data_IF_667936038916
#
_entry.id   IF_667936038916
#
_cell.length_a   1.000
_cell.length_b   1.000
_cell.length_c   1.000
_cell.angle_alpha   90.00
_cell.angle_beta   90.00
_cell.angle_gamma   90.00
#
_symmetry.space_group_name_H-M   'P 1'
#
loop_
_entity.id
_entity.type
_entity.pdbx_description
1 polymer ?
#
# COMPACT_ATOMS: atom_id res chain seq x y z
N UNK A 1 -10.92 11.15 2.83
CA UNK A 1 -11.10 10.90 1.79
C UNK A 1 -9.68 10.44 0.76
N UNK A 2 -9.51 9.74 0.06
CA UNK A 2 -7.99 8.99 -0.56
C UNK A 2 -8.52 8.37 -1.59
N UNK A 3 -7.63 9.11 -2.81
CA UNK A 3 -8.19 8.71 -3.85
C UNK A 3 -6.72 7.64 -4.31
N UNK A 4 -7.08 5.98 -4.82
CA UNK A 4 -5.83 5.38 -4.73
C UNK A 4 -5.60 5.44 -6.73
N UNK A 5 -4.19 5.57 -7.28
CA UNK A 5 -4.21 5.54 -8.80
C UNK A 5 -3.11 4.38 -8.92
N UNK A 6 -3.76 3.17 -9.51
CA UNK A 6 -3.14 2.07 -9.87
C UNK A 6 -3.52 1.52 -11.08
N UNK A 7 -2.72 0.27 -11.45
CA UNK A 7 -2.85 -0.39 -12.78
C UNK A 7 -4.38 -1.25 -11.91
N UNK A 8 -5.00 -2.21 -12.70
CA UNK A 8 -6.31 -2.35 -12.82
C UNK A 8 -6.31 -3.74 -11.82
N UNK A 9 -5.38 -4.32 -11.62
CA UNK A 9 -5.06 -5.43 -11.16
C UNK A 9 -4.44 -5.16 -10.01
N UNK A 10 -4.05 -4.19 -9.69
CA UNK A 10 -3.75 -3.83 -7.80
C UNK A 10 -4.94 -3.30 -7.35
N UNK A 11 -5.32 -2.66 -8.35
CA UNK A 11 -7.03 -1.82 -7.75
C UNK A 11 -7.98 -2.34 -6.56
N UNK A 12 -8.83 -3.77 -7.23
CA UNK A 12 -9.34 -4.07 -6.57
C UNK A 12 -8.87 -4.75 -5.21
N UNK A 13 -7.59 -4.97 -5.02
CA UNK A 13 -7.01 -5.32 -3.66
C UNK A 13 -6.81 -4.12 -2.60
N UNK A 14 -6.32 -3.08 -3.59
CA UNK A 14 -5.91 -1.80 -2.28
C UNK A 14 -7.36 -0.91 -2.15
N UNK A 15 -8.48 -1.42 -2.88
CA UNK A 15 -9.91 -0.20 -2.13
C UNK A 15 -10.59 -2.05 -0.92
N UNK A 16 -10.47 -3.08 -1.59
CA UNK A 16 -10.71 -4.16 -0.07
C UNK A 16 -10.21 -3.88 1.16
N UNK A 17 -8.74 -3.34 0.86
CA UNK A 17 -7.98 -3.60 2.16
C UNK A 17 -8.57 -2.28 2.73
N UNK A 18 -8.19 -1.20 2.12
CA UNK A 18 -9.05 0.41 2.51
C UNK A 18 -10.54 0.22 2.91
N UNK A 19 -11.19 -0.99 2.08
CA UNK A 19 -12.72 -0.64 3.02
C UNK A 19 -12.69 -1.44 4.34
N UNK A 20 -11.26 -2.84 4.74
CA UNK A 20 -11.39 -3.34 5.43
C UNK A 20 -10.76 -2.65 6.91
N UNK A 21 -9.97 -1.41 6.57
CA UNK A 21 -9.52 -0.47 7.64
C UNK A 21 -10.18 0.23 7.47
N UNK A 22 -11.56 0.52 7.23
CA UNK A 22 -12.45 1.44 7.55
C UNK A 22 -12.00 3.02 6.84
N UNK A 23 -11.47 3.03 6.22
CA UNK A 23 -11.15 4.32 4.99
C UNK A 23 -12.44 4.15 3.83
N UNK A 24 -12.37 5.71 3.64
CA UNK A 24 -12.72 6.23 2.50
C UNK A 24 -12.13 6.75 1.20
N UNK A 25 -11.95 5.23 0.27
CA UNK A 25 -11.16 5.13 -0.29
C UNK A 25 -12.11 5.74 -1.39
N UNK A 26 -11.31 5.79 -3.15
CA UNK A 26 -11.88 6.43 -4.20
C UNK A 26 -10.76 5.66 -5.44
N UNK A 27 -10.86 4.59 -6.14
CA UNK A 27 -10.42 3.81 -7.12
C UNK A 27 -9.79 4.63 -8.65
N UNK A 28 -8.63 4.84 -9.20
CA UNK A 28 -8.81 5.52 -10.46
C UNK A 28 -8.08 4.64 -11.24
N UNK A 29 -8.42 3.59 -12.15
CA UNK A 29 -7.29 2.49 -12.81
C UNK A 29 -6.09 3.72 -13.73
N UNK A 30 -4.92 3.02 -13.96
CA UNK A 30 -4.11 3.78 -14.81
C UNK A 30 -3.88 2.82 -15.94
N UNK A 31 -3.74 3.50 -17.27
CA UNK A 31 -3.21 2.64 -18.34
C UNK A 31 -2.50 1.46 -18.54
N UNK A 32 -3.00 0.31 -18.98
CA UNK A 32 -2.45 -0.36 -19.09
C UNK A 32 -1.05 -0.63 -19.80
N UNK A 33 -0.03 -0.90 -19.39
CA UNK A 33 1.72 -1.58 -19.99
C UNK A 33 1.34 -2.96 -20.02
N UNK A 34 1.70 -3.60 -21.49
CA UNK A 34 2.18 -4.98 -21.08
C UNK A 34 3.39 -5.24 -20.55
N UNK A 35 3.57 -5.71 -19.33
CA UNK A 35 5.10 -6.25 -18.75
C UNK A 35 5.60 -7.71 -19.48
N UNK A 36 6.73 -7.72 -20.08
CA UNK A 36 7.49 -9.10 -20.14
C UNK A 36 7.22 -9.82 -18.81
N UNK A 37 7.50 -10.99 -18.39
CA UNK A 37 7.71 -11.77 -17.32
C UNK A 37 6.20 -11.68 -16.68
N UNK A 38 5.31 -11.36 -16.96
CA UNK A 38 3.75 -11.41 -16.35
C UNK A 38 3.28 -12.97 -15.09
N UNK A 39 3.52 -14.52 -16.06
CA UNK A 39 2.91 -15.56 -15.10
C UNK A 39 3.75 -15.70 -13.99
N UNK A 40 5.12 -15.52 -14.24
CA UNK A 40 6.05 -15.61 -12.48
C UNK A 40 5.89 -14.51 -11.37
N UNK A 41 4.96 -12.94 -12.08
CA UNK A 41 4.60 -11.99 -11.59
C UNK A 41 2.85 -12.51 -10.87
N UNK A 42 2.25 -12.98 -11.47
CA UNK A 42 0.69 -13.47 -11.23
C UNK A 42 0.95 -14.55 -10.53
N UNK A 43 1.86 -15.22 -10.54
CA UNK A 43 1.52 -16.33 -9.44
C UNK A 43 2.04 -15.90 -7.99
N UNK A 44 3.42 -14.79 -8.09
CA UNK A 44 3.39 -14.08 -7.04
C UNK A 44 2.14 -13.30 -5.99
N UNK A 45 1.58 -12.37 -7.03
CA UNK A 45 0.32 -12.08 -6.52
C UNK A 45 -0.77 -12.42 -6.36
N UNK A 46 -0.90 -13.91 -6.46
CA UNK A 46 -2.17 -14.66 -5.86
C UNK A 46 -1.69 -15.06 -4.43
N UNK A 47 -0.33 -15.37 -4.23
CA UNK A 47 -0.05 -15.71 -2.89
C UNK A 47 -0.06 -14.34 -2.01
N UNK A 48 0.39 -13.36 -2.60
CA UNK A 48 0.49 -11.69 -2.34
C UNK A 48 -0.99 -11.36 -1.59
N UNK A 49 -1.86 -11.70 -2.22
CA UNK A 49 -3.48 -11.38 -2.41
C UNK A 49 -4.12 -12.08 -0.97
N UNK A 50 -4.06 -13.57 -1.46
CA UNK A 50 -4.50 -14.70 0.32
C UNK A 50 -3.66 -13.69 2.00
N UNK A 51 -2.05 -13.52 1.35
CA UNK A 51 -1.37 -12.99 2.94
C UNK A 51 -2.40 -11.68 3.21
N UNK A 52 -2.60 -10.56 2.47
CA UNK A 52 -3.31 -9.81 2.58
C UNK A 52 -4.48 -9.82 3.27
N UNK A 53 -5.26 -10.74 2.28
CA UNK A 53 -6.54 -10.99 3.41
C UNK A 53 -6.41 -11.58 4.84
N UNK A 54 -5.82 -12.33 4.74
CA UNK A 54 -5.30 -12.84 6.45
C UNK A 54 -4.84 -11.28 7.03
N UNK A 55 -3.68 -10.96 6.78
CA UNK A 55 -3.65 -9.35 7.46
C UNK A 55 -4.66 -8.52 8.00
N UNK A 56 -5.84 -7.98 6.86
CA UNK A 56 -6.91 -7.55 7.11
C UNK A 56 -7.61 -8.10 8.15
N UNK A 57 -7.84 -9.51 8.72
CA UNK A 57 -8.37 -10.16 9.55
C UNK A 57 -7.89 -9.87 10.98
N UNK A 58 -6.58 -10.25 10.87
CA UNK A 58 -5.91 -10.38 12.23
C UNK A 58 -5.21 -8.44 12.62
N UNK A 59 -4.73 -7.51 11.73
CA UNK A 59 -4.46 -6.68 11.18
C UNK A 59 -3.75 -6.66 12.55
N UNK A 60 -2.19 -7.29 12.26
CA UNK A 60 -0.79 -7.31 12.88
C UNK A 60 -0.64 -5.96 13.15
N UNK A 61 0.24 -5.86 13.88
CA UNK A 61 1.07 -4.49 14.57
C UNK A 61 2.41 -4.38 13.29
N UNK A 62 2.10 -3.20 12.80
CA UNK A 62 3.33 -2.63 11.80
C UNK A 62 4.70 -3.20 12.20
N UNK A 63 5.66 -3.89 11.63
CA UNK A 63 7.18 -4.70 11.88
C UNK A 63 7.97 -3.25 12.36
N UNK A 64 7.67 -2.44 12.49
CA UNK A 64 8.35 -1.12 12.25
C UNK A 64 7.68 -0.46 13.02
N UNK A 65 7.73 -0.22 14.39
CA UNK A 65 7.21 0.67 15.46
C UNK A 65 7.85 1.64 16.11
N UNK A 66 7.19 2.84 15.85
CA UNK A 66 8.04 4.40 16.22
C UNK A 66 6.87 5.66 16.75
N UNK A 67 7.34 6.75 17.22
CA UNK A 67 6.40 7.24 16.92
C UNK A 67 5.90 8.09 15.69
N UNK A 68 4.70 8.21 15.75
CA UNK A 68 3.60 8.65 14.84
C UNK A 68 4.50 9.93 14.07
N UNK A 69 4.80 9.98 12.73
CA UNK A 69 5.48 10.93 12.50
C UNK A 69 4.01 11.85 11.63
N UNK A 70 3.91 12.58 11.20
CA UNK A 70 2.73 13.29 10.94
C UNK A 70 2.36 13.63 9.54
N UNK A 71 1.70 13.29 8.70
CA UNK A 71 2.19 13.30 7.00
C UNK A 71 1.34 14.87 7.06
N UNK A 72 1.03 15.45 7.72
CA UNK A 72 0.71 17.32 7.67
C UNK A 72 1.66 18.03 8.29
N UNK A 73 3.19 17.19 8.91
CA UNK A 73 4.21 17.73 9.80
C UNK A 73 5.69 17.82 8.30
N UNK A 74 6.38 18.49 9.25
CA UNK A 74 8.04 18.85 8.71
C UNK A 74 8.18 17.89 8.10
N UNK A 75 8.41 17.34 6.42
CA UNK A 75 9.03 15.91 5.88
C UNK A 75 10.99 15.60 6.35
N UNK A 76 11.14 16.51 6.46
CA UNK A 76 12.45 16.66 7.26
C UNK A 76 12.57 16.05 8.42
N UNK A 77 11.93 15.86 9.34
CA UNK A 77 11.99 14.98 10.34
C UNK A 77 12.23 13.21 10.13
N UNK A 78 11.69 12.82 8.67
CA UNK A 78 12.43 11.48 8.40
C UNK A 78 13.66 11.22 7.82
N UNK A 79 14.33 12.64 7.32
CA UNK A 79 15.47 12.25 6.96
C UNK A 79 16.74 12.09 7.53
N UNK A 80 16.97 10.78 7.62
CA UNK A 80 18.35 9.90 8.15
C UNK A 80 19.80 10.74 8.09
N UNK A 81 19.94 11.42 7.20
CA UNK A 81 20.73 12.63 7.22
C UNK A 81 21.01 14.31 7.33
N UNK A 82 20.44 14.10 8.89
CA UNK A 82 21.05 15.29 9.44
C UNK A 82 22.52 14.98 9.90
N UNK A 83 23.65 16.11 9.41
CA UNK A 83 24.32 16.15 9.42
C UNK A 83 24.07 17.65 10.89
N UNK A 84 24.27 17.18 12.30
CA UNK A 84 24.35 18.03 13.00
C UNK A 84 25.41 19.21 12.77
N UNK A 85 25.00 20.65 12.93
CA UNK A 85 25.48 21.42 12.59
C UNK A 85 25.71 22.36 13.75
#
# INVERSE_FOLDING_TARGET
RIVIVTQEYHLYRALYIANKLDLEAYGVGADPRQYVGATYRELREILARDKDFIKCIFKPKPTYLGETIPVSGNGDITNDKKKDV
#
